data_IF_238789787562
#
_entry.id   IF_238789787562
#
_cell.length_a   1.000
_cell.length_b   1.000
_cell.length_c   1.000
_cell.angle_alpha   90.00
_cell.angle_beta   90.00
_cell.angle_gamma   90.00
#
_symmetry.space_group_name_H-M   'P 1'
#
loop_
_entity.id
_entity.type
_entity.pdbx_description
1 polymer ?
#
# COMPACT_ATOMS: atom_id res chain seq x y z
N UNK A 1 6.26 -10.52 -11.09
CA UNK A 1 7.22 -9.27 -9.94
C UNK A 1 6.02 -8.98 -8.78
N UNK A 2 6.72 -9.21 -7.42
CA UNK A 2 6.10 -8.84 -6.56
C UNK A 2 5.80 -6.95 -6.57
N UNK A 3 4.68 -6.33 -5.82
CA UNK A 3 4.21 -4.95 -5.95
C UNK A 3 3.67 -4.83 -4.32
N UNK A 4 4.14 -4.59 -3.39
CA UNK A 4 4.12 -4.03 -2.49
C UNK A 4 2.88 -2.93 -2.39
N UNK A 5 2.54 -2.12 -3.14
CA UNK A 5 1.69 -0.98 -3.48
C UNK A 5 0.75 -1.77 -3.64
N UNK A 6 0.03 -3.02 -4.17
CA UNK A 6 -1.39 -3.68 -4.12
C UNK A 6 -1.58 -4.30 -3.15
N UNK A 7 -1.12 -4.51 -1.94
CA UNK A 7 -1.22 -4.77 -0.97
C UNK A 7 -2.80 -4.12 -0.10
N UNK A 8 -3.08 -5.28 0.57
CA UNK A 8 -4.40 -4.79 0.89
C UNK A 8 -4.70 -4.56 2.27
N UNK A 9 -4.47 -3.15 3.15
CA UNK A 9 -5.26 -2.70 4.18
C UNK A 9 -6.52 -2.64 5.14
N UNK A 10 -6.57 -3.41 5.41
CA UNK A 10 -8.28 -2.95 6.71
C UNK A 10 -8.61 -1.52 7.11
N UNK A 11 -9.32 -0.78 6.95
CA UNK A 11 -9.62 0.71 7.50
C UNK A 11 -10.70 0.02 8.13
N UNK A 12 -10.66 1.02 9.39
CA UNK A 12 -11.74 0.93 10.37
C UNK A 12 -12.37 2.16 10.39
N UNK A 13 -13.74 2.15 9.75
CA UNK A 13 -14.15 3.68 10.32
C UNK A 13 -14.95 3.45 11.66
N UNK A 14 -15.24 4.56 12.34
CA UNK A 14 -15.67 4.92 13.52
C UNK A 14 -16.89 3.94 13.83
N UNK A 15 -18.30 4.03 13.19
CA UNK A 15 -18.63 3.50 13.24
C UNK A 15 -19.30 1.62 13.09
N UNK A 16 -17.57 1.24 13.33
CA UNK A 16 -17.06 -0.29 13.60
C UNK A 16 -16.91 -0.87 12.48
N UNK A 17 -17.86 0.12 11.02
CA UNK A 17 -17.08 -0.97 9.52
C UNK A 17 -15.78 -1.13 9.10
N UNK A 18 -15.34 -1.91 8.49
CA UNK A 18 -14.39 -2.61 7.91
C UNK A 18 -14.27 -1.85 6.49
N UNK A 19 -13.04 -1.44 5.87
CA UNK A 19 -12.86 -1.39 4.31
C UNK A 19 -11.59 -1.75 3.67
N UNK A 20 -11.66 -2.10 2.67
CA UNK A 20 -10.41 -3.03 2.13
C UNK A 20 -9.85 -1.33 1.27
N UNK A 21 -8.66 -0.77 2.10
CA UNK A 21 -8.32 -0.24 0.87
C UNK A 21 -6.24 -0.72 0.21
N UNK A 22 -5.93 0.02 -0.92
CA UNK A 22 -5.10 -0.37 -1.05
C UNK A 22 -3.54 0.13 -0.35
N UNK A 23 -2.13 -0.09 -0.08
CA UNK A 23 -1.23 0.87 0.34
C UNK A 23 -1.06 1.65 -1.54
N UNK A 24 -1.55 1.37 -2.20
CA UNK A 24 -1.36 2.77 -3.44
C UNK A 24 -2.52 3.64 -2.70
N UNK A 25 -3.51 3.17 -2.66
CA UNK A 25 -5.01 4.17 -2.50
C UNK A 25 -4.63 5.33 -1.50
N UNK A 26 -3.26 4.57 0.00
CA UNK A 26 -3.09 5.67 0.66
C UNK A 26 -2.12 6.79 0.52
N UNK A 27 -0.90 6.23 -0.20
CA UNK A 27 0.25 7.10 -1.15
C UNK A 27 -0.59 8.38 -1.78
N UNK A 28 -2.01 7.61 -3.17
CA UNK A 28 -2.89 8.43 -3.66
C UNK A 28 -3.43 9.36 -2.57
N UNK A 29 -3.42 9.53 -1.57
CA UNK A 29 -4.61 10.24 -0.41
C UNK A 29 -6.12 10.19 -0.75
N UNK A 30 -6.82 9.21 -0.88
CA UNK A 30 -7.95 8.68 -1.10
C UNK A 30 -9.00 8.68 -0.10
N UNK A 31 -9.99 9.10 -0.35
CA UNK A 31 -10.85 9.44 0.19
C UNK A 31 -12.11 8.44 0.26
N UNK A 32 -11.94 7.58 1.41
CA UNK A 32 -12.90 6.45 1.57
C UNK A 32 -14.46 7.22 1.93
N UNK A 33 -15.67 7.29 0.84
CA UNK A 33 -16.88 7.36 1.75
C UNK A 33 -17.23 6.46 2.33
N UNK A 34 -17.70 6.29 3.86
CA UNK A 34 -18.26 5.60 4.28
C UNK A 34 -19.68 5.49 4.29
N UNK A 35 -20.88 4.22 4.61
CA UNK A 35 -22.04 4.60 4.34
C UNK A 35 -22.66 4.82 5.77
N UNK A 36 -21.99 5.26 6.34
CA UNK A 36 -22.59 5.73 7.65
C UNK A 36 -21.94 7.73 7.69
N UNK A 37 -21.70 8.12 6.66
CA UNK A 37 -21.86 9.29 6.28
C UNK A 37 -20.53 9.75 6.56
N UNK A 38 -19.50 8.89 7.27
CA UNK A 38 -18.37 9.77 7.32
C UNK A 38 -17.63 9.75 6.36
N UNK A 39 -16.46 10.47 6.22
CA UNK A 39 -15.48 10.60 5.10
C UNK A 39 -14.41 10.21 5.58
N UNK A 40 -13.20 9.30 5.29
CA UNK A 40 -12.14 8.73 5.61
C UNK A 40 -10.55 8.92 4.74
N UNK A 41 -10.26 9.99 5.12
CA UNK A 41 -9.34 10.26 4.07
C UNK A 41 -7.47 9.62 4.80
N UNK A 42 -7.44 8.86 3.64
CA UNK A 42 -6.41 8.09 3.49
C UNK A 42 -5.37 8.58 3.74
N UNK A 43 -4.09 9.02 4.45
CA UNK A 43 -2.94 10.02 4.62
C UNK A 43 -1.93 9.51 4.74
N UNK A 44 -0.69 9.56 3.64
CA UNK A 44 0.77 8.94 4.15
C UNK A 44 1.51 9.93 4.60
N UNK A 45 1.27 10.06 6.22
CA UNK A 45 2.23 10.66 7.03
C UNK A 45 3.82 10.83 6.63
N UNK A 46 4.34 11.83 6.00
CA UNK A 46 5.47 11.60 5.97
C UNK A 46 6.74 11.04 4.75
N UNK A 47 5.39 10.47 4.03
CA UNK A 47 6.07 9.79 2.58
C UNK A 47 6.13 8.21 3.64
N UNK A 48 6.22 7.71 4.51
CA UNK A 48 6.76 6.83 5.30
C UNK A 48 6.28 5.56 4.74
N UNK A 49 4.69 5.34 4.02
CA UNK A 49 4.19 4.04 3.29
C UNK A 49 4.80 4.30 1.76
N UNK A 50 4.98 5.29 1.11
CA UNK A 50 5.45 5.62 -0.29
C UNK A 50 7.12 4.83 0.23
N UNK A 51 7.87 5.50 0.65
CA UNK A 51 9.64 4.72 1.01
C UNK A 51 9.32 3.66 1.01
N UNK A 52 8.62 2.98 2.16
CA UNK A 52 8.72 1.34 2.57
C UNK A 52 8.24 0.95 1.13
N UNK A 53 6.93 0.77 0.11
CA UNK A 53 6.77 0.26 -0.66
C UNK A 53 7.98 0.66 -2.09
N UNK A 54 8.10 1.90 -2.10
CA UNK A 54 9.73 1.77 -2.83
C UNK A 54 11.00 1.15 -2.79
N UNK A 55 10.93 0.64 -1.21
CA UNK A 55 11.91 0.38 -0.81
C UNK A 55 12.31 -0.99 -0.71
N UNK A 56 10.80 -1.91 -0.21
CA UNK A 56 10.57 -3.15 -0.74
C UNK A 56 10.55 -3.55 -2.31
N UNK A 57 9.82 -2.98 -3.28
CA UNK A 57 10.17 -3.44 -4.09
C UNK A 57 10.99 -3.57 -5.24
N UNK A 58 12.41 -2.41 -4.33
CA UNK A 58 13.59 -2.67 -5.52
C UNK A 58 14.23 -3.97 -4.79
N UNK A 59 14.08 -3.96 -3.40
CA UNK A 59 14.52 -5.36 -2.86
C UNK A 59 14.31 -6.47 -3.57
N UNK A 60 13.03 -7.02 -3.83
CA UNK A 60 12.63 -7.83 -4.33
C UNK A 60 13.28 -7.51 -6.18
N UNK A 61 13.35 -6.91 -6.61
CA UNK A 61 13.47 -6.64 -8.29
C UNK A 61 15.26 -6.83 -8.22
N UNK A 62 15.90 -6.64 -7.49
CA UNK A 62 17.86 -6.79 -7.25
C UNK A 62 17.76 -8.39 -6.80
N UNK A 63 16.59 -8.60 -5.99
CA UNK A 63 17.16 -10.04 -5.80
C UNK A 63 16.48 -11.40 -6.85
N UNK A 64 15.26 -10.68 -7.78
CA UNK A 64 15.12 -10.96 -8.83
C UNK A 64 15.87 -11.28 -10.13
N UNK A 65 16.62 -9.81 -10.32
CA UNK A 65 18.02 -9.84 -10.99
C UNK A 65 19.40 -10.59 -10.34
N UNK A 66 19.58 -11.24 -9.28
CA UNK A 66 20.64 -11.66 -8.84
C UNK A 66 20.30 -13.44 -8.91
N UNK A 67 19.14 -13.68 -8.88
CA UNK A 67 18.54 -15.20 -9.57
C UNK A 67 18.84 -15.33 -10.93
N UNK A 68 18.66 -14.25 -11.67
CA UNK A 68 18.65 -14.22 -13.43
C UNK A 68 19.99 -14.35 -13.61
N UNK A 69 20.83 -14.11 -12.96
CA UNK A 69 22.19 -14.06 -13.13
C UNK A 69 23.19 -15.18 -12.68
N UNK A 70 22.44 -16.35 -11.93
CA UNK A 70 23.15 -17.21 -10.75
C UNK A 70 22.48 -18.85 -11.52
N UNK A 71 21.13 -18.24 -12.56
CA UNK A 71 20.65 -19.24 -13.59
C UNK A 71 21.34 -19.41 -14.89
N UNK A 72 22.57 -18.50 -14.77
CA UNK A 72 22.97 -18.37 -16.41
C UNK A 72 24.53 -19.14 -16.26
#
# INVERSE_FOLDING_TARGET
>A
MFDLSKEKIDVKCDCGRKHIATLQDAINRKTIKCSCGTNIQLNDNNRSARKGVNDINKVFRDLENTFKKLGK
#
